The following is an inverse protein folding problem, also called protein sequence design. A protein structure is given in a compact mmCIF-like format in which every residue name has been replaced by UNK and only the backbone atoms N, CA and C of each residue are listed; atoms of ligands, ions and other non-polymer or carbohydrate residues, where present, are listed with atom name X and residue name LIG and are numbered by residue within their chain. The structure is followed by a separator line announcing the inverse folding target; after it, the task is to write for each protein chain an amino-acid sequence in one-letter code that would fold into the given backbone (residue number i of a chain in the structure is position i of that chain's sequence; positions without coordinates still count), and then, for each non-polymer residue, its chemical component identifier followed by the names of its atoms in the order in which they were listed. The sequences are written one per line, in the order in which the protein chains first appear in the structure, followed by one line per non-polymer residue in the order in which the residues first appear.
data_IF_534657046803
#
_entry.id   IF_534657046803
#
_cell.length_a   1.000
_cell.length_b   1.000
_cell.length_c   1.000
_cell.angle_alpha   90.00
_cell.angle_beta   90.00
_cell.angle_gamma   90.00
#
_symmetry.space_group_name_H-M   'P 1'
#
loop_
_entity.id
_entity.type
_entity.pdbx_description
1 polymer ?
#
# COMPACT_ATOMS: atom_id res chain seq x y z
N UNK A 1 -17.06 -15.78 27.67
CA UNK A 1 -17.95 -15.33 26.28
C UNK A 1 -18.14 -16.82 25.66
N UNK A 2 -19.20 -17.31 25.43
CA UNK A 2 -19.22 -18.53 24.53
C UNK A 2 -18.18 -18.31 22.99
N UNK A 3 -17.16 -19.02 22.90
CA UNK A 3 -16.75 -19.69 21.60
C UNK A 3 -17.93 -20.07 21.10
N UNK A 4 -18.45 -19.30 19.68
CA UNK A 4 -19.60 -19.85 18.90
C UNK A 4 -19.34 -20.07 17.69
N UNK A 5 -19.46 -20.71 16.64
CA UNK A 5 -18.79 -21.03 15.59
C UNK A 5 -19.61 -19.33 14.40
N UNK A 6 -21.19 -18.50 15.15
CA UNK A 6 -21.99 -17.55 14.78
C UNK A 6 -20.76 -16.52 15.57
N UNK A 7 -20.56 -16.51 16.46
CA UNK A 7 -19.76 -14.96 17.15
C UNK A 7 -18.27 -14.69 16.13
N UNK A 8 -17.61 -15.83 15.66
CA UNK A 8 -16.78 -15.78 14.58
C UNK A 8 -17.05 -15.34 13.52
N UNK A 9 -18.30 -15.51 12.67
CA UNK A 9 -18.78 -14.78 11.41
C UNK A 9 -19.03 -13.68 11.52
N UNK A 10 -19.65 -13.06 12.91
CA UNK A 10 -20.27 -11.87 13.15
C UNK A 10 -18.98 -10.68 13.11
N UNK A 11 -18.10 -11.65 13.80
CA UNK A 11 -16.46 -10.82 14.13
C UNK A 11 -15.62 -10.16 12.89
N UNK A 12 -15.81 -11.69 11.90
CA UNK A 12 -15.47 -11.79 10.33
C UNK A 12 -16.19 -10.23 9.85
N UNK A 13 -17.73 -10.32 9.66
CA UNK A 13 -18.51 -9.16 9.01
C UNK A 13 -18.34 -7.75 9.93
N UNK A 14 -17.86 -7.88 10.76
CA UNK A 14 -17.69 -6.50 11.07
C UNK A 14 -16.88 -6.44 11.17
N UNK A 15 -15.74 -6.84 10.99
CA UNK A 15 -14.20 -6.76 10.61
C UNK A 15 -14.24 -5.82 9.18
N UNK A 16 -14.56 -6.74 8.43
CA UNK A 16 -15.09 -6.72 6.47
C UNK A 16 -15.34 -5.03 6.58
N UNK A 17 -16.92 -5.20 7.33
CA UNK A 17 -17.38 -4.12 7.10
C UNK A 17 -16.42 -2.42 7.75
N UNK A 18 -15.57 -2.72 8.32
CA UNK A 18 -15.18 -1.46 8.87
C UNK A 18 -13.99 -1.26 7.80
N UNK A 19 -13.00 -2.05 7.07
CA UNK A 19 -12.33 -2.19 6.26
C UNK A 19 -12.65 -1.28 4.91
N UNK A 20 -14.22 -1.82 4.74
CA UNK A 20 -15.15 -1.26 3.86
C UNK A 20 -15.37 0.49 4.34
N UNK A 21 -15.13 0.29 4.88
CA UNK A 21 -16.00 1.81 5.69
C UNK A 21 -14.69 2.69 6.03
N UNK A 22 -13.45 1.93 5.58
CA UNK A 22 -11.77 2.67 5.98
C UNK A 22 -11.97 3.65 4.65
N UNK A 23 -12.04 5.28 4.83
CA UNK A 23 -11.58 6.29 4.16
C UNK A 23 -10.31 6.54 3.53
N UNK A 24 -9.69 6.75 4.70
CA UNK A 24 -8.02 7.09 4.61
C UNK A 24 -7.22 6.41 5.77
N UNK A 25 -5.82 6.03 4.94
CA UNK A 25 -4.73 5.35 5.54
C UNK A 25 -4.63 5.74 7.29
N UNK A 26 -5.41 6.97 8.23
CA UNK A 26 -5.44 7.34 9.18
C UNK A 26 -6.70 6.45 9.79
N UNK A 27 -7.63 5.79 9.32
CA UNK A 27 -9.10 5.38 9.68
C UNK A 27 -8.58 3.49 9.38
N UNK A 28 -8.01 3.47 8.41
CA UNK A 28 -7.30 1.91 8.51
C UNK A 28 -6.59 1.77 9.13
N UNK A 29 -5.69 2.42 9.99
CA UNK A 29 -4.83 2.06 11.27
C UNK A 29 -5.75 1.88 12.46
N UNK A 30 -6.49 2.49 12.33
CA UNK A 30 -7.56 2.34 13.58
C UNK A 30 -8.45 0.85 13.40
N UNK A 31 -9.07 0.86 12.41
CA UNK A 31 -9.34 -0.81 12.04
C UNK A 31 -8.63 -1.60 12.12
N UNK A 32 -7.31 -1.17 11.70
CA UNK A 32 -6.21 -2.62 11.79
C UNK A 32 -6.32 -2.90 13.91
N UNK A 33 -6.02 -1.77 14.35
CA UNK A 33 -5.94 -1.86 16.18
C UNK A 33 -6.93 -2.51 16.61
N UNK A 34 -8.54 -2.10 16.11
CA UNK A 34 -9.37 -2.74 16.27
C UNK A 34 -9.60 -4.10 15.92
N UNK A 35 -9.49 -4.91 14.70
CA UNK A 35 -9.88 -5.89 14.32
C UNK A 35 -8.92 -6.82 13.65
N UNK A 36 -8.08 -6.43 13.48
CA UNK A 36 -6.90 -7.18 13.14
C UNK A 36 -5.33 -7.22 13.73
N UNK A 37 -5.24 -6.57 14.93
CA UNK A 37 -4.27 -6.30 15.48
C UNK A 37 -4.16 -7.86 17.20
N UNK A 38 -3.30 -7.57 17.88
CA UNK A 38 -3.56 -8.74 18.92
C UNK A 38 -4.43 -8.29 20.03
N UNK A 39 -4.80 -7.48 19.86
CA UNK A 39 -6.34 -6.86 20.87
C UNK A 39 -7.27 -7.41 20.41
N UNK A 40 -7.67 -7.92 18.84
CA UNK A 40 -8.69 -7.85 18.37
C UNK A 40 -9.45 -8.65 18.74
N UNK A 41 -11.02 -8.85 18.31
CA UNK A 41 -12.03 -10.17 18.72
C UNK A 41 -11.31 -11.37 18.19
N UNK A 42 -10.97 -11.52 17.26
CA UNK A 42 -10.69 -12.41 16.15
C UNK A 42 -9.01 -13.39 17.34
N UNK A 43 -8.18 -12.47 17.78
CA UNK A 43 -7.14 -12.96 17.89
C UNK A 43 -7.08 -12.68 19.61
N UNK A 44 -8.11 -12.76 19.91
CA UNK A 44 -9.11 -12.95 21.79
C UNK A 44 -9.40 -14.26 21.65
N UNK A 45 -10.07 -14.49 20.85
CA UNK A 45 -10.48 -15.98 20.24
C UNK A 45 -9.46 -16.81 20.19
N UNK A 46 -8.80 -16.77 19.49
CA UNK A 46 -7.67 -17.29 18.81
C UNK A 46 -6.66 -17.93 20.18
N UNK A 47 -6.49 -17.06 21.12
CA UNK A 47 -6.00 -17.00 22.28
C UNK A 47 -6.81 -18.35 23.05
N UNK A 48 -7.94 -17.66 22.72
CA UNK A 48 -8.99 -18.94 23.66
C UNK A 48 -9.06 -20.43 23.41
N UNK A 49 -8.55 -21.18 22.17
CA UNK A 49 -8.74 -21.67 21.60
C UNK A 49 -7.71 -22.38 22.57
N UNK A 50 -6.44 -22.20 23.02
CA UNK A 50 -5.56 -22.62 24.20
C UNK A 50 -5.70 -23.19 24.88
N UNK A 51 -7.37 -22.72 25.43
CA UNK A 51 -7.69 -23.95 26.94
C UNK A 51 -8.82 -24.64 26.17
N UNK A 52 -9.45 -24.96 25.07
CA UNK A 52 -10.78 -26.05 24.89
C UNK A 52 -9.49 -27.22 24.55
N UNK A 53 -10.14 -28.71 25.04
CA UNK A 53 -10.16 -29.72 24.43
C UNK A 53 -9.68 -30.34 22.84
N UNK A 54 -8.83 -31.57 22.71
CA UNK A 54 -8.39 -31.38 21.25
C UNK A 54 -9.22 -31.54 20.33
N UNK A 55 -10.27 -32.33 20.67
CA UNK A 55 -11.19 -31.94 19.34
C UNK A 55 -11.94 -31.24 19.17
N UNK A 56 -12.50 -30.53 19.77
CA UNK A 56 -13.10 -28.88 19.27
C UNK A 56 -12.18 -27.84 18.83
N UNK A 57 -10.44 -27.84 19.82
CA UNK A 57 -9.56 -27.05 19.09
C UNK A 57 -9.62 -27.12 17.80
N UNK A 58 -9.49 -27.90 17.04
CA UNK A 58 -9.50 -28.52 15.54
C UNK A 58 -9.99 -27.90 14.68
N UNK A 59 -11.38 -28.44 15.17
CA UNK A 59 -12.18 -27.49 13.88
C UNK A 59 -12.82 -26.01 14.53
N UNK A 60 -12.56 -25.55 15.17
CA UNK A 60 -12.61 -23.84 15.67
C UNK A 60 -11.32 -23.43 15.22
N UNK A 61 -10.23 -23.65 15.14
CA UNK A 61 -8.98 -23.45 15.32
C UNK A 61 -8.86 -23.69 13.11
N UNK A 62 -9.68 -24.39 12.22
CA UNK A 62 -9.99 -24.16 11.28
C UNK A 62 -10.48 -22.56 10.67
N UNK A 63 -11.16 -22.96 11.47
CA UNK A 63 -12.69 -21.59 11.74
C UNK A 63 -12.09 -20.36 11.77
N UNK A 64 -11.33 -19.89 12.78
CA UNK A 64 -10.79 -18.86 12.74
C UNK A 64 -9.15 -18.59 12.36
N UNK A 65 -8.56 -19.77 11.57
CA UNK A 65 -7.46 -19.36 11.17
C UNK A 65 -7.86 -18.83 9.79
N UNK A 66 -8.95 -19.40 9.09
CA UNK A 66 -9.66 -19.16 7.74
C UNK A 66 -10.12 -18.09 7.83
N UNK A 67 -11.23 -17.08 8.67
CA UNK A 67 -11.90 -16.04 9.11
C UNK A 67 -10.47 -14.98 9.07
N UNK A 68 -9.19 -15.45 10.04
CA UNK A 68 -8.09 -13.78 9.76
C UNK A 68 -7.28 -13.93 8.66
N UNK A 69 -7.08 -15.07 7.93
CA UNK A 69 -6.57 -15.03 6.45
C UNK A 69 -7.31 -14.31 5.54
N UNK A 70 -8.75 -14.35 5.85
CA UNK A 70 -9.70 -13.29 4.83
C UNK A 70 -9.50 -12.06 5.18
N UNK A 71 -9.39 -11.76 6.47
CA UNK A 71 -9.58 -10.62 7.04
C UNK A 71 -8.20 -9.80 6.97
N UNK A 72 -7.11 -10.38 6.77
CA UNK A 72 -5.85 -10.07 6.31
C UNK A 72 -5.53 -9.49 5.16
N UNK A 73 -6.03 -10.51 4.44
CA UNK A 73 -5.88 -10.32 3.14
C UNK A 73 -6.56 -9.01 2.28
N UNK A 74 -8.13 -8.81 2.87
CA UNK A 74 -9.10 -7.75 2.98
C UNK A 74 -8.11 -6.59 3.23
N UNK A 75 -7.24 -6.74 4.30
CA UNK A 75 -6.76 -5.59 4.99
C UNK A 75 -5.82 -4.95 3.78
N UNK A 76 -4.52 -5.83 3.50
CA UNK A 76 -3.55 -5.58 2.78
C UNK A 76 -4.29 -5.10 1.42
N UNK A 77 -5.15 -5.73 0.63
CA UNK A 77 -5.81 -5.10 -0.55
C UNK A 77 -6.59 -3.70 -0.51
N UNK A 78 -6.86 -3.56 0.70
CA UNK A 78 -7.31 -2.30 0.99
C UNK A 78 -6.14 -1.15 1.49
N UNK A 79 -5.06 -1.40 1.78
CA UNK A 79 -3.83 -0.78 2.58
C UNK A 79 -3.18 -0.54 0.70
N UNK A 80 -2.89 -1.51 -0.01
CA UNK A 80 -2.63 -1.35 -0.99
C UNK A 80 -3.33 0.12 -2.26
N UNK A 81 -4.74 -0.16 -1.89
CA UNK A 81 -5.42 0.57 -2.69
C UNK A 81 -5.56 1.94 -2.36
N UNK A 82 -5.58 2.40 -1.08
CA UNK A 82 -5.43 3.58 -0.37
C UNK A 82 -3.71 4.28 -0.44
N UNK A 83 -3.07 3.11 -0.28
CA UNK A 83 -1.77 3.93 -0.61
C UNK A 83 -1.21 4.52 -2.08
N UNK A 84 -1.80 3.38 -3.06
CA UNK A 84 -2.00 3.39 -4.36
C UNK A 84 -2.74 5.25 -5.03
N UNK A 85 -3.87 5.43 -3.78
CA UNK A 85 -5.04 6.73 -4.06
C UNK A 85 -4.21 7.58 -3.48
N UNK A 86 -3.41 7.66 -2.24
CA UNK A 86 -2.42 8.85 -1.83
C UNK A 86 -1.53 9.38 -2.91
N UNK A 87 -0.43 8.17 -3.35
CA UNK A 87 0.47 8.59 -4.18
C UNK A 87 0.13 9.09 -5.51
N UNK A 88 -1.08 8.66 -6.27
CA UNK A 88 -1.63 9.08 -7.38
C UNK A 88 -1.84 10.74 -7.27
N UNK A 89 -2.41 11.05 -5.70
CA UNK A 89 -3.13 12.17 -5.90
C UNK A 89 -1.77 13.39 -5.12
N UNK A 90 -0.35 12.91 -4.76
CA UNK A 90 0.89 13.41 -4.92
C UNK A 90 1.18 14.02 -5.77
N UNK A 91 1.59 12.86 -7.02
CA UNK A 91 2.18 12.86 -8.25
C UNK A 91 1.05 13.87 -8.97
N UNK A 92 -0.27 13.78 -9.06
CA UNK A 92 -0.74 14.80 -9.39
C UNK A 92 -0.72 16.19 -8.72
N UNK A 93 -0.87 17.00 -7.88
CA UNK A 93 -0.76 17.88 -7.26
C UNK A 93 0.80 18.70 -7.25
N UNK A 94 2.53 17.62 -7.49
CA UNK A 94 3.33 17.60 -7.46
C UNK A 94 3.62 17.67 -8.98
N UNK A 95 2.87 17.58 -10.26
CA UNK A 95 2.58 18.32 -11.09
C UNK A 95 3.64 19.50 -12.06
N UNK A 96 5.07 19.10 -12.23
CA UNK A 96 5.53 20.46 -12.70
C UNK A 96 5.48 19.84 -14.30
N UNK A 97 5.47 21.24 -14.95
CA UNK A 97 5.95 21.39 -16.75
C UNK A 97 7.27 21.78 -16.56
N UNK A 98 7.88 20.68 -17.30
CA UNK A 98 9.74 20.50 -17.49
C UNK A 98 10.01 21.25 -18.72
N UNK A 99 8.97 21.59 -19.52
CA UNK A 99 9.08 22.35 -21.12
C UNK A 99 9.05 24.05 -20.39
N UNK A 100 8.98 24.01 -19.19
CA UNK A 100 9.00 25.56 -19.12
C UNK A 100 11.04 26.41 -19.26
N UNK A 101 11.10 27.47 -20.11
CA UNK A 101 12.47 27.88 -20.26
C UNK A 101 12.53 28.30 -19.09
N UNK A 102 13.78 27.16 -18.26
CA UNK A 102 14.54 27.69 -17.52
C UNK A 102 15.86 28.77 -17.80
N UNK A 103 16.38 29.06 -16.30
CA UNK A 103 17.44 29.87 -17.03
C UNK A 103 18.53 29.25 -17.32
N UNK A 104 18.63 28.63 -19.03
CA UNK A 104 19.68 28.36 -18.87
C UNK A 104 21.27 28.90 -19.21
N UNK A 105 22.12 29.37 -18.60
CA UNK A 105 23.40 30.50 -19.64
C UNK A 105 23.40 29.41 -20.93
N UNK A 106 23.32 31.32 -21.48
CA UNK A 106 23.75 30.80 -23.40
C UNK A 106 25.03 30.47 -23.23
N UNK A 107 25.02 28.90 -24.11
CA UNK A 107 26.11 28.46 -24.79
C UNK A 107 26.79 29.61 -25.49
N UNK A 108 28.17 29.34 -25.04
CA UNK A 108 29.14 30.53 -26.08
C UNK A 108 28.62 29.84 -27.57
N UNK A 109 29.09 30.49 -28.57
CA UNK A 109 30.02 29.81 -29.65
C UNK A 109 31.07 30.38 -30.58
N UNK A 110 31.35 29.64 -31.15
CA UNK A 110 32.66 29.46 -31.83
C UNK A 110 32.75 30.55 -33.27
N UNK A 111 33.41 31.36 -33.40
CA UNK A 111 33.34 32.35 -34.10
C UNK A 111 33.56 31.65 -35.21
N UNK A 112 32.95 31.75 -36.74
CA UNK A 112 32.47 31.67 -38.52
C UNK A 112 33.86 31.24 -38.59
N UNK A 113 35.10 32.04 -38.24
CA UNK A 113 36.35 31.56 -38.96
C UNK A 113 36.69 30.01 -38.49
N UNK A 114 36.53 30.38 -37.17
CA UNK A 114 37.33 28.67 -36.08
C UNK A 114 36.22 27.50 -36.89
N UNK A 115 35.06 27.69 -36.81
CA UNK A 115 34.14 26.67 -37.35
C UNK A 115 34.47 26.30 -38.71
N UNK A 116 34.58 27.15 -40.11
CA UNK A 116 35.25 27.26 -41.31
C UNK A 116 36.70 26.38 -40.83
N UNK A 117 37.36 26.66 -40.16
CA UNK A 117 39.09 26.20 -39.87
C UNK A 117 38.84 25.02 -39.40
N UNK A 118 38.15 24.31 -38.41
CA UNK A 118 37.89 23.12 -37.68
C UNK A 118 37.06 22.04 -39.37
N UNK A 119 36.30 22.74 -40.14
CA UNK A 119 35.47 21.61 -41.03
C UNK A 119 36.46 21.48 -41.92
N UNK A 120 37.01 22.23 -42.50
CA UNK A 120 38.62 22.30 -43.43
C UNK A 120 39.47 21.26 -42.40
N UNK A 121 40.11 21.62 -41.66
CA UNK A 121 40.99 20.47 -40.88
C UNK A 121 40.56 18.84 -40.40
N UNK A 122 38.86 18.60 -40.22
CA UNK A 122 38.36 17.68 -40.33
C UNK A 122 38.53 17.07 -41.74
N UNK A 123 38.05 17.84 -43.02
CA UNK A 123 38.09 17.32 -43.87
C UNK A 123 39.48 16.65 -44.74
N UNK A 124 40.27 16.87 -43.90
CA UNK A 124 42.17 16.14 -44.04
C UNK A 124 42.19 15.13 -43.12
N UNK A 125 41.35 15.11 -41.57
CA UNK A 125 42.03 14.32 -40.74
C UNK A 125 40.88 13.28 -41.03
N UNK A 126 40.15 13.09 -42.00
CA UNK A 126 39.02 12.15 -41.88
C UNK A 126 38.90 11.27 -42.69
#
# INVERSE_FOLDING_TARGET
MSLTVDSIETDKKAALAALLGAANLEDLKVVRLAHVGDKSPLAKANQALGSLPGNERAEFGKVIGAARAEVNAAYAEREEFLIGERDGKILESERVDVSLPTKRRSVGGLHPLTILTNEISDLFVG
#
